data_IF_586256380309
#
_entry.id   IF_586256380309
#
_cell.length_a   1.000
_cell.length_b   1.000
_cell.length_c   1.000
_cell.angle_alpha   90.00
_cell.angle_beta   90.00
_cell.angle_gamma   90.00
#
_symmetry.space_group_name_H-M   'P 1'
#
loop_
_entity.id
_entity.type
_entity.pdbx_description
1 polymer ?
#
# COMPACT_ATOMS: atom_id res chain seq x y z
N UNK A 1 -27.75 33.41 26.99
CA UNK A 1 -28.45 32.12 25.98
C UNK A 1 -27.79 30.63 26.69
N UNK A 2 -28.30 30.16 26.86
CA UNK A 2 -28.44 29.28 27.70
C UNK A 2 -28.78 27.83 26.74
N UNK A 3 -27.61 27.21 26.77
CA UNK A 3 -26.87 25.84 25.76
C UNK A 3 -27.81 24.52 26.52
N UNK A 4 -29.12 24.23 25.89
CA UNK A 4 -29.61 23.07 26.57
C UNK A 4 -29.04 22.01 25.34
N UNK A 5 -27.68 20.93 26.28
CA UNK A 5 -27.62 19.72 25.86
C UNK A 5 -28.38 18.57 26.09
N UNK A 6 -29.01 17.75 25.18
CA UNK A 6 -29.89 17.27 24.99
C UNK A 6 -29.44 15.63 25.12
N UNK A 7 -29.89 14.47 26.32
CA UNK A 7 -29.57 13.66 26.93
C UNK A 7 -28.49 13.06 26.16
N UNK A 8 -29.13 12.38 25.13
CA UNK A 8 -28.61 11.97 24.00
C UNK A 8 -26.78 11.94 23.30
N UNK A 9 -26.84 13.22 23.57
CA UNK A 9 -25.59 13.98 22.98
C UNK A 9 -24.36 13.74 24.01
N UNK A 10 -24.56 13.59 25.69
CA UNK A 10 -23.99 13.52 26.80
C UNK A 10 -23.54 12.09 26.76
N UNK A 11 -24.48 11.09 26.17
CA UNK A 11 -24.57 9.50 26.08
C UNK A 11 -23.10 9.18 25.31
N UNK A 12 -23.46 9.55 23.94
CA UNK A 12 -22.24 9.51 22.88
C UNK A 12 -20.49 10.23 22.87
N UNK A 13 -20.69 10.86 23.62
CA UNK A 13 -19.40 11.55 24.47
C UNK A 13 -18.66 11.05 25.81
N UNK A 14 -19.52 10.07 26.44
CA UNK A 14 -19.31 9.39 27.36
C UNK A 14 -18.47 7.97 26.68
N UNK A 15 -19.19 7.56 25.56
CA UNK A 15 -19.12 6.38 24.84
C UNK A 15 -17.98 6.27 24.21
N UNK A 16 -17.22 7.47 23.82
CA UNK A 16 -16.37 7.63 22.74
C UNK A 16 -15.27 7.81 23.86
N UNK A 17 -15.36 8.61 24.50
CA UNK A 17 -14.21 8.74 26.06
C UNK A 17 -13.69 7.40 26.52
N UNK A 18 -14.70 6.59 26.22
CA UNK A 18 -14.47 5.10 27.05
C UNK A 18 -13.87 4.34 26.33
N UNK A 19 -13.53 4.31 24.97
CA UNK A 19 -13.62 3.51 23.81
C UNK A 19 -11.92 3.85 23.54
N UNK A 20 -11.60 5.72 23.83
CA UNK A 20 -10.37 5.85 24.03
C UNK A 20 -9.16 5.40 24.89
N UNK A 21 -10.42 5.20 25.83
CA UNK A 21 -9.06 4.65 27.29
C UNK A 21 -8.74 3.31 27.27
N UNK A 22 -9.21 2.38 26.42
CA UNK A 22 -8.36 0.92 26.51
C UNK A 22 -8.02 0.76 25.08
N UNK A 23 -6.67 1.29 25.10
CA UNK A 23 -5.54 0.78 24.27
C UNK A 23 -4.39 0.04 24.92
N UNK A 24 -4.36 -1.58 25.56
CA UNK A 24 -2.53 -1.32 26.46
C UNK A 24 -1.98 -1.32 26.49
N UNK A 25 -0.58 -0.86 27.10
CA UNK A 25 0.59 -0.90 27.60
C UNK A 25 1.30 -1.55 26.52
N UNK A 26 1.79 -1.51 26.22
CA UNK A 26 3.39 -1.98 25.43
C UNK A 26 3.51 -3.32 25.92
N UNK A 27 3.83 -3.88 24.96
CA UNK A 27 4.41 -5.68 25.18
C UNK A 27 5.69 -5.84 24.93
N UNK A 28 6.44 -5.88 25.45
CA UNK A 28 8.03 -6.21 25.22
C UNK A 28 8.13 -7.78 24.86
N UNK A 29 8.43 -7.88 23.16
CA UNK A 29 9.33 -8.72 22.69
C UNK A 29 10.80 -8.62 22.43
N UNK A 30 11.11 -9.43 23.09
CA UNK A 30 12.60 -9.94 22.91
C UNK A 30 12.62 -10.38 21.63
N UNK A 31 13.88 -10.18 20.71
CA UNK A 31 14.47 -10.02 19.54
C UNK A 31 14.75 -12.02 19.27
N UNK A 32 14.43 -12.09 17.91
CA UNK A 32 15.47 -12.51 17.16
C UNK A 32 15.50 -12.67 15.58
N UNK A 33 16.42 -12.02 15.17
CA UNK A 33 16.69 -12.58 13.50
C UNK A 33 17.11 -11.98 12.58
N UNK A 34 18.34 -11.31 12.79
CA UNK A 34 18.65 -10.55 10.92
C UNK A 34 19.16 -9.59 11.35
N UNK A 35 20.40 -9.54 11.59
CA UNK A 35 21.45 -7.71 12.08
C UNK A 35 21.72 -7.67 10.17
N UNK A 36 20.93 -6.42 10.32
CA UNK A 36 21.24 -5.85 8.91
C UNK A 36 21.68 -4.34 9.31
N UNK A 37 23.03 -4.03 8.95
CA UNK A 37 24.42 -3.49 9.33
C UNK A 37 23.93 -1.83 8.56
N UNK A 38 22.92 -1.34 8.97
CA UNK A 38 22.35 -0.12 8.53
C UNK A 38 20.86 -0.10 9.17
N UNK A 39 20.68 0.52 10.33
CA UNK A 39 19.94 0.74 11.27
C UNK A 39 19.77 2.01 11.38
N UNK A 40 20.70 3.64 10.61
CA UNK A 40 20.06 5.03 10.51
C UNK A 40 18.90 4.86 11.18
N UNK A 41 18.24 5.66 12.03
CA UNK A 41 16.74 5.62 12.34
C UNK A 41 16.11 6.23 11.25
N UNK A 42 15.18 5.56 10.49
CA UNK A 42 14.91 6.27 9.39
C UNK A 42 13.71 7.41 9.92
N UNK A 43 14.66 8.59 9.57
CA UNK A 43 13.89 9.64 9.42
C UNK A 43 12.31 9.72 9.11
N UNK A 44 11.33 9.35 9.43
CA UNK A 44 10.47 8.59 8.92
C UNK A 44 9.30 9.56 8.42
N UNK A 45 9.32 11.03 8.19
CA UNK A 45 8.71 12.15 8.02
C UNK A 45 8.39 11.87 6.29
N UNK A 46 8.47 10.91 5.36
CA UNK A 46 8.21 11.10 4.05
C UNK A 46 7.43 9.81 3.64
N UNK A 47 6.26 10.23 2.50
CA UNK A 47 5.93 9.11 2.32
C UNK A 47 6.42 8.23 1.71
N UNK A 48 6.17 6.99 2.05
CA UNK A 48 6.45 5.53 1.04
C UNK A 48 6.29 5.58 -0.10
N UNK A 49 7.33 5.28 -1.25
CA UNK A 49 6.68 4.58 -2.15
C UNK A 49 6.48 3.15 -2.13
N UNK A 50 5.97 3.02 -3.37
CA UNK A 50 5.27 1.52 -3.55
C UNK A 50 5.48 1.19 -5.22
N UNK A 51 5.97 0.38 -5.42
CA UNK A 51 5.80 0.07 -6.90
C UNK A 51 4.94 -0.86 -7.14
N UNK A 52 4.34 -0.50 -8.11
CA UNK A 52 3.16 -1.90 -8.88
C UNK A 52 2.99 -2.29 -9.86
N UNK A 53 3.35 -3.65 -10.50
CA UNK A 53 3.24 -4.02 -11.31
C UNK A 53 2.81 -5.19 -11.76
N UNK A 54 1.58 -5.64 -13.07
CA UNK A 54 1.44 -7.21 -13.12
C UNK A 54 2.17 -7.82 -13.89
N UNK A 55 2.68 -9.02 -14.13
CA UNK A 55 3.72 -9.93 -15.28
C UNK A 55 2.22 -10.26 -15.84
N UNK A 56 2.92 -10.39 -16.81
CA UNK A 56 2.03 -10.83 -18.60
C UNK A 56 3.00 -11.73 -19.32
N UNK A 57 2.67 -12.26 -20.63
CA UNK A 57 3.23 -12.56 -21.13
C UNK A 57 3.29 -12.47 -22.59
N UNK A 58 3.85 -11.98 -23.68
CA UNK A 58 3.23 -10.94 -24.44
C UNK A 58 2.88 -11.75 -25.54
N UNK A 59 3.46 -13.40 -25.51
CA UNK A 59 2.99 -14.01 -26.80
C UNK A 59 1.90 -14.63 -26.30
N UNK A 60 0.70 -14.46 -25.34
CA UNK A 60 -0.84 -14.46 -24.99
C UNK A 60 -1.68 -13.27 -25.79
N UNK A 61 -1.29 -12.64 -25.95
CA UNK A 61 -2.02 -11.06 -26.15
C UNK A 61 -2.61 -11.25 -27.67
N UNK A 62 -1.87 -11.95 -28.43
CA UNK A 62 -2.56 -12.54 -29.85
C UNK A 62 -3.48 -13.88 -29.93
N UNK A 63 -3.06 -14.83 -28.84
CA UNK A 63 -3.78 -15.80 -28.59
C UNK A 63 -5.22 -15.56 -27.88
N UNK A 64 -5.38 -15.07 -27.01
CA UNK A 64 -6.58 -14.68 -26.09
C UNK A 64 -6.91 -13.01 -26.18
N UNK A 65 -7.98 -13.22 -27.39
CA UNK A 65 -8.76 -11.44 -26.92
C UNK A 65 -9.70 -10.87 -25.74
N UNK A 66 -8.78 -9.93 -25.56
CA UNK A 66 -9.72 -9.42 -24.23
C UNK A 66 -8.81 -9.72 -23.05
N UNK A 67 -8.14 -10.42 -22.83
CA UNK A 67 -7.12 -11.15 -21.58
C UNK A 67 -6.44 -9.70 -21.03
N UNK A 68 -5.38 -8.84 -22.00
CA UNK A 68 -4.60 -8.29 -21.61
C UNK A 68 -5.71 -7.27 -21.24
N UNK A 69 -6.88 -6.57 -21.33
CA UNK A 69 -7.58 -5.30 -20.74
C UNK A 69 -8.04 -6.24 -19.65
N UNK A 70 -8.45 -7.60 -19.12
CA UNK A 70 -9.17 -7.79 -18.12
C UNK A 70 -8.18 -7.63 -17.23
N UNK A 71 -6.51 -8.35 -17.59
CA UNK A 71 -5.70 -7.99 -16.55
C UNK A 71 -5.18 -6.56 -16.11
N UNK A 72 -5.44 -5.52 -17.24
CA UNK A 72 -4.68 -4.30 -17.02
C UNK A 72 -5.91 -3.46 -15.87
N UNK A 73 -7.48 -4.48 -15.94
CA UNK A 73 -8.28 -4.08 -14.98
C UNK A 73 -8.07 -4.06 -13.82
N UNK A 74 -7.83 -5.17 -12.95
CA UNK A 74 -7.55 -6.28 -12.30
C UNK A 74 -6.12 -5.54 -11.62
N UNK A 75 -5.34 -4.83 -11.90
CA UNK A 75 -4.28 -4.05 -11.64
C UNK A 75 -4.69 -2.98 -11.25
N UNK A 76 -5.30 -1.77 -12.16
CA UNK A 76 -6.18 -0.99 -11.60
C UNK A 76 -6.69 -0.74 -10.47
N UNK A 77 -7.56 -1.92 -10.50
CA UNK A 77 -8.22 -2.21 -9.05
C UNK A 77 -7.40 -2.79 -7.98
N UNK A 78 -6.36 -3.29 -8.09
CA UNK A 78 -5.27 -3.39 -6.84
C UNK A 78 -4.43 -1.78 -6.44
N UNK A 79 -4.21 -1.21 -7.77
CA UNK A 79 -3.60 0.47 -7.45
C UNK A 79 -4.53 1.44 -6.89
N UNK A 80 -6.19 1.28 -7.19
CA UNK A 80 -6.94 1.93 -5.99
C UNK A 80 -7.15 1.52 -4.92
N UNK A 81 -6.99 0.13 -4.19
CA UNK A 81 -7.16 -0.30 -3.38
C UNK A 81 -5.86 -0.05 -2.48
N UNK A 82 -4.65 0.28 -3.20
CA UNK A 82 -3.49 0.64 -2.37
C UNK A 82 -3.18 1.91 -2.00
N UNK A 83 -3.79 3.11 -2.68
CA UNK A 83 -3.81 4.02 -2.83
C UNK A 83 -5.16 5.01 -1.66
N UNK A 84 -6.25 4.29 -2.23
CA UNK A 84 -6.85 4.16 -0.61
C UNK A 84 -6.90 3.63 0.93
N UNK A 85 -6.17 2.97 0.95
CA UNK A 85 -5.24 2.61 2.22
C UNK A 85 -4.67 3.37 3.10
N UNK A 86 -4.02 4.39 2.16
CA UNK A 86 -2.95 5.51 2.62
C UNK A 86 -1.53 5.29 2.90
N UNK A 87 -1.09 6.36 3.57
CA UNK A 87 0.37 5.87 4.02
C UNK A 87 1.69 5.91 2.92
N UNK A 88 0.98 5.39 1.14
CA UNK A 88 2.24 5.60 0.27
C UNK A 88 2.03 6.19 -0.68
N UNK A 89 2.49 6.46 -1.58
CA UNK A 89 3.05 6.99 -3.01
C UNK A 89 2.46 5.41 -4.10
N UNK A 90 2.00 5.33 -4.88
CA UNK A 90 1.97 4.32 -5.80
C UNK A 90 2.50 4.55 -6.84
N UNK A 91 3.72 3.89 -7.08
CA UNK A 91 4.34 3.94 -8.60
C UNK A 91 3.55 2.87 -9.89
N UNK A 92 2.55 3.07 -10.19
CA UNK A 92 2.38 1.88 -11.68
C UNK A 92 3.33 1.39 -12.52
N UNK A 93 3.78 0.43 -12.88
CA UNK A 93 4.30 0.08 -13.92
C UNK A 93 3.68 -0.29 -15.25
N UNK A 94 1.98 -1.13 -14.98
CA UNK A 94 1.17 -1.88 -15.80
C UNK A 94 1.38 -3.27 -16.12
N UNK A 95 1.42 -3.97 -17.32
CA UNK A 95 1.91 -5.08 -17.25
C UNK A 95 3.18 -5.26 -17.79
N UNK A 96 4.24 -5.81 -16.94
CA UNK A 96 5.25 -6.50 -17.50
C UNK A 96 5.31 -8.00 -18.12
N UNK A 97 5.42 -7.63 -19.36
CA UNK A 97 5.62 -9.16 -20.17
C UNK A 97 6.26 -9.10 -20.96
N UNK A 98 7.40 -8.70 -21.64
CA UNK A 98 9.07 -8.92 -21.46
C UNK A 98 10.11 -8.28 -20.41
N UNK A 99 11.32 -8.99 -21.22
CA UNK A 99 12.84 -9.07 -20.23
C UNK A 99 12.78 -7.28 -20.58
N UNK A 100 12.75 -6.45 -21.96
CA UNK A 100 12.63 -5.48 -22.05
C UNK A 100 12.09 -4.32 -20.77
N UNK A 101 10.41 -4.53 -21.23
CA UNK A 101 9.74 -3.59 -19.73
C UNK A 101 10.40 -4.09 -18.53
N UNK A 102 10.55 -5.57 -18.14
CA UNK A 102 10.76 -5.28 -16.73
C UNK A 102 12.36 -4.73 -16.16
N UNK A 103 13.45 -4.42 -17.33
CA UNK A 103 14.39 -3.79 -16.72
C UNK A 103 14.08 -1.97 -16.94
N UNK A 104 13.29 -1.83 -17.81
CA UNK A 104 12.67 -0.35 -17.85
C UNK A 104 11.98 -0.24 -16.12
N UNK A 105 10.82 -1.15 -16.14
CA UNK A 105 10.43 -0.89 -15.19
C UNK A 105 11.34 -1.29 -13.07
N UNK A 106 12.58 -1.77 -13.30
CA UNK A 106 13.24 -1.81 -12.23
C UNK A 106 14.34 -0.49 -12.11
N UNK A 107 14.56 0.34 -13.60
CA UNK A 107 15.17 1.84 -13.37
C UNK A 107 14.29 2.43 -13.21
N UNK A 108 12.57 2.84 -13.38
CA UNK A 108 12.05 3.65 -12.83
C UNK A 108 11.95 3.05 -11.13
N UNK A 109 11.50 1.95 -10.86
CA UNK A 109 11.38 1.84 -9.51
C UNK A 109 12.41 2.45 -8.65
N UNK A 110 13.41 1.90 -9.26
CA UNK A 110 15.20 2.53 -8.38
C UNK A 110 15.25 4.31 -9.06
N UNK A 111 14.98 4.83 -9.86
CA UNK A 111 14.68 6.08 -9.75
C UNK A 111 13.92 6.97 -8.77
N UNK A 112 12.70 6.75 -8.61
CA UNK A 112 11.46 6.79 -8.05
C UNK A 112 12.06 6.55 -6.47
N UNK A 113 12.48 5.52 -5.90
CA UNK A 113 13.16 5.55 -5.07
C UNK A 113 12.26 4.25 -3.87
N UNK A 114 12.07 3.36 -4.92
CA UNK A 114 10.49 2.35 -4.48
C UNK A 114 11.33 1.84 -3.47
N UNK A 115 10.27 1.44 -2.14
CA UNK A 115 11.32 1.06 -0.58
C UNK A 115 10.30 -0.70 -1.11
N UNK A 116 9.13 -0.70 -1.70
CA UNK A 116 8.68 -2.05 -1.62
C UNK A 116 7.37 -2.45 -2.85
N UNK A 117 7.74 -3.38 -3.67
CA UNK A 117 7.20 -3.75 -4.67
C UNK A 117 5.74 -4.82 -4.51
N UNK A 118 4.66 -4.67 -5.13
CA UNK A 118 3.55 -5.67 -4.95
C UNK A 118 3.64 -5.86 -6.81
N UNK A 119 3.71 -7.56 -6.65
CA UNK A 119 3.46 -7.77 -8.17
C UNK A 119 2.66 -8.80 -7.72
N UNK A 120 1.93 -8.89 -9.02
CA UNK A 120 0.38 -8.98 -9.48
C UNK A 120 0.69 -10.24 -10.52
N UNK A 121 -0.15 -11.39 -10.30
CA UNK A 121 -0.24 -12.80 -11.25
C UNK A 121 -1.42 -13.52 -11.09
N UNK A 122 -1.96 -13.56 -12.03
CA UNK A 122 -3.00 -14.33 -12.20
C UNK A 122 -2.86 -15.78 -12.38
#
# INVERSE_FOLDING_TARGET
MKQTIKPCQLTILLLTFVLFSLSPAVADACESGLFFPDSSPISSTGTVKVGLFGIGLNTYWGQFPGLHDRLEGYLKTIEKKISEAGGGEVISAGLVDTVEKARETAGIFRAAGVRIIFLYVS
#
